data_IF_838701536885
#
_entry.id   IF_838701536885
#
_cell.length_a   1.000
_cell.length_b   1.000
_cell.length_c   1.000
_cell.angle_alpha   90.00
_cell.angle_beta   90.00
_cell.angle_gamma   90.00
#
_symmetry.space_group_name_H-M   'P 1'
#
loop_
_entity.id
_entity.type
_entity.pdbx_description
1 polymer ?
#
# COMPACT_ATOMS: atom_id res chain seq x y z
N UNK A 1 23.64 -22.23 2.33
CA UNK A 1 22.68 -21.38 0.74
C UNK A 1 20.97 -21.41 1.46
N UNK A 2 21.04 -19.89 1.52
CA UNK A 2 19.71 -19.50 1.59
C UNK A 2 18.92 -20.25 0.79
N UNK A 3 17.46 -21.09 1.05
CA UNK A 3 16.75 -21.04 -0.06
C UNK A 3 15.95 -20.04 -0.95
N UNK A 4 15.89 -20.19 -2.35
CA UNK A 4 15.29 -18.74 -3.54
C UNK A 4 14.01 -18.45 -2.61
N UNK A 5 13.23 -18.55 -1.52
CA UNK A 5 11.99 -18.32 -1.22
C UNK A 5 12.04 -18.15 0.42
N UNK A 6 13.17 -18.15 1.05
CA UNK A 6 13.43 -17.09 2.41
C UNK A 6 13.51 -15.95 2.64
N UNK A 7 12.50 -15.09 3.36
CA UNK A 7 12.81 -13.75 3.46
C UNK A 7 13.83 -13.50 4.26
N UNK A 8 14.48 -12.55 4.09
CA UNK A 8 15.54 -11.47 5.27
C UNK A 8 14.99 -11.46 6.23
N UNK A 9 15.89 -11.32 7.44
CA UNK A 9 15.00 -10.92 8.52
C UNK A 9 14.83 -9.10 8.64
N UNK A 10 13.61 -8.58 9.26
CA UNK A 10 12.73 -8.11 9.29
C UNK A 10 11.42 -7.56 9.89
N UNK A 11 11.18 -5.90 10.58
CA UNK A 11 10.14 -5.91 10.80
C UNK A 11 9.60 -4.82 10.27
N UNK A 12 7.99 -4.42 10.88
CA UNK A 12 6.80 -2.94 10.37
C UNK A 12 7.44 -3.16 8.48
N UNK A 13 6.96 -4.75 8.29
CA UNK A 13 6.29 -4.91 7.11
C UNK A 13 4.97 -4.78 6.94
N UNK A 14 4.44 -5.05 5.55
CA UNK A 14 2.87 -5.62 5.48
C UNK A 14 2.83 -6.74 4.68
N UNK A 15 2.14 -7.40 5.47
CA UNK A 15 1.61 -8.77 4.61
C UNK A 15 0.12 -9.13 4.55
N UNK A 16 -0.04 -9.51 3.25
CA UNK A 16 -1.40 -10.06 3.11
C UNK A 16 -1.10 -11.35 2.46
N UNK A 17 -2.45 -12.11 2.55
CA UNK A 17 -2.62 -13.35 2.34
C UNK A 17 -3.49 -13.03 0.65
N UNK A 18 -3.21 -14.10 -0.22
CA UNK A 18 -4.69 -14.15 -1.20
C UNK A 18 -4.37 -15.78 -1.67
N UNK A 19 -5.61 -16.42 -1.66
CA UNK A 19 -5.84 -17.89 -1.81
C UNK A 19 -4.62 -18.51 -0.81
N UNK A 20 -3.77 -19.48 -1.59
CA UNK A 20 -2.63 -20.21 -0.59
C UNK A 20 -1.44 -18.96 -0.67
N UNK A 21 -1.10 -18.26 -1.22
CA UNK A 21 -0.09 -17.74 -1.19
C UNK A 21 -0.36 -16.12 0.01
N UNK A 22 0.74 -15.99 0.34
CA UNK A 22 1.20 -15.08 1.45
C UNK A 22 2.19 -13.83 0.42
N UNK A 23 1.62 -12.71 0.37
CA UNK A 23 2.54 -11.64 0.04
C UNK A 23 3.46 -10.78 1.25
N UNK A 24 4.30 -11.22 1.39
CA UNK A 24 5.55 -9.50 2.19
C UNK A 24 6.21 -8.58 1.37
N UNK A 25 4.97 -7.44 1.88
CA UNK A 25 5.81 -6.41 1.23
C UNK A 25 6.78 -5.96 2.37
N UNK A 26 7.73 -5.45 1.84
CA UNK A 26 8.61 -4.61 3.04
C UNK A 26 9.36 -5.08 4.00
N UNK A 27 9.52 -4.18 4.77
CA UNK A 27 10.26 -4.11 5.85
C UNK A 27 11.46 -3.36 6.56
N UNK A 28 11.56 -2.82 7.35
CA UNK A 28 13.02 -2.55 8.41
C UNK A 28 13.90 -4.28 8.75
N UNK A 29 15.26 -4.16 7.98
CA UNK A 29 15.93 -4.79 8.15
C UNK A 29 17.11 -4.73 9.14
N UNK A 30 17.87 -5.47 9.74
CA UNK A 30 18.75 -5.27 10.65
C UNK A 30 20.55 -4.94 10.10
N UNK A 31 20.88 -4.26 10.40
CA UNK A 31 22.14 -4.20 9.71
C UNK A 31 23.02 -4.40 8.10
N UNK A 32 21.12 -4.02 7.48
CA UNK A 32 21.54 -3.30 6.05
C UNK A 32 21.16 -2.04 5.98
N UNK A 33 21.99 -1.56 5.28
CA UNK A 33 21.36 -0.06 5.02
C UNK A 33 19.89 0.09 4.16
N UNK A 34 18.62 0.47 5.44
CA UNK A 34 17.62 0.33 4.35
C UNK A 34 17.07 -0.29 3.06
N UNK A 35 17.64 -1.37 2.59
CA UNK A 35 17.66 -2.26 1.48
C UNK A 35 16.73 -3.13 1.76
N UNK A 36 16.25 -2.68 0.41
CA UNK A 36 14.58 -3.47 0.31
C UNK A 36 15.07 -4.90 -0.63
N UNK A 37 14.96 -6.07 -0.13
CA UNK A 37 14.79 -6.97 -1.37
C UNK A 37 13.89 -7.16 -1.70
N UNK A 38 13.22 -7.14 -3.22
CA UNK A 38 12.63 -7.46 -4.24
C UNK A 38 12.62 -8.53 -4.73
N UNK A 39 11.74 -9.49 -4.23
CA UNK A 39 11.62 -11.06 -4.81
C UNK A 39 11.63 -11.55 -5.93
N UNK A 40 11.02 -10.01 -6.98
CA UNK A 40 10.98 -10.08 -8.68
C UNK A 40 11.06 -8.64 -8.94
N UNK A 41 11.92 -7.85 -9.70
CA UNK A 41 11.45 -6.48 -10.36
C UNK A 41 10.98 -6.72 -12.05
N UNK A 42 9.88 -6.92 -12.09
CA UNK A 42 8.96 -6.86 -13.61
C UNK A 42 10.00 -5.80 -14.41
N UNK A 43 10.61 -6.72 -15.20
CA UNK A 43 11.65 -5.63 -16.29
C UNK A 43 10.63 -4.51 -17.16
N UNK A 44 9.79 -4.69 -17.20
CA UNK A 44 8.48 -3.41 -17.92
C UNK A 44 7.76 -2.27 -17.01
N UNK A 45 8.06 -1.97 -15.83
CA UNK A 45 7.71 -1.28 -14.37
C UNK A 45 8.51 -0.35 -14.61
N UNK A 46 7.80 0.97 -15.20
CA UNK A 46 8.84 1.91 -15.26
C UNK A 46 8.77 2.99 -13.50
N UNK A 47 7.62 2.75 -13.37
CA UNK A 47 7.67 3.50 -11.95
C UNK A 47 6.68 2.51 -10.59
N UNK A 48 7.30 2.47 -9.88
CA UNK A 48 7.40 1.31 -7.80
C UNK A 48 7.24 2.44 -7.24
N UNK A 49 6.17 1.96 -5.97
CA UNK A 49 6.44 2.30 -4.47
C UNK A 49 8.56 2.40 -4.04
N UNK A 50 8.72 3.53 -3.77
CA UNK A 50 10.13 3.72 -2.75
C UNK A 50 9.85 2.39 -1.76
N UNK A 51 11.01 1.93 -1.85
CA UNK A 51 10.93 0.81 0.19
C UNK A 51 10.44 1.69 1.28
N UNK A 52 10.14 1.27 1.87
CA UNK A 52 9.37 1.75 3.25
C UNK A 52 9.30 0.73 4.50
N UNK A 53 9.44 1.47 5.44
CA UNK A 53 8.75 0.52 6.56
C UNK A 53 7.86 1.29 7.30
N UNK A 54 6.84 0.55 8.18
CA UNK A 54 5.80 1.30 9.04
C UNK A 54 4.67 2.09 8.24
N UNK A 55 5.19 1.22 7.07
CA UNK A 55 3.50 1.80 6.01
C UNK A 55 2.62 0.79 6.41
N UNK A 56 1.57 1.24 6.02
CA UNK A 56 -0.52 0.21 6.13
C UNK A 56 -0.31 -0.07 5.07
N UNK A 57 -1.04 -1.72 4.64
CA UNK A 57 -1.73 -2.00 3.27
C UNK A 57 -2.66 -3.00 3.75
N UNK A 58 -3.22 -3.41 2.77
CA UNK A 58 -4.55 -4.05 2.90
C UNK A 58 -4.56 -4.57 1.26
N UNK A 59 -5.49 -5.76 1.25
CA UNK A 59 -5.96 -6.45 0.27
C UNK A 59 -7.31 -5.95 0.05
N UNK A 60 -7.59 -5.95 -1.55
CA UNK A 60 -8.90 -5.78 -2.27
C UNK A 60 -8.97 -6.65 -2.80
N UNK A 61 -10.44 -7.79 -2.75
CA UNK A 61 -10.40 -8.60 -3.50
C UNK A 61 -12.23 -8.42 -4.07
N UNK A 62 -12.59 -8.31 -5.00
CA UNK A 62 -13.72 -7.47 -5.55
C UNK A 62 -14.53 -8.72 -5.93
N UNK A 63 -14.56 -9.79 -6.16
CA UNK A 63 -14.66 -10.81 -6.59
C UNK A 63 -14.60 -11.45 -7.81
N UNK A 64 -13.54 -10.54 -8.86
CA UNK A 64 -12.62 -10.55 -9.75
C UNK A 64 -11.48 -11.26 -9.36
N UNK A 65 -11.02 -12.17 -10.35
CA UNK A 65 -9.82 -12.74 -10.28
C UNK A 65 -8.56 -12.20 -10.15
N UNK A 66 -8.20 -10.53 -10.07
CA UNK A 66 -7.91 -9.90 -9.49
C UNK A 66 -7.40 -8.97 -8.85
N UNK A 67 -7.14 -9.70 -7.73
CA UNK A 67 -6.82 -9.36 -6.03
C UNK A 67 -5.36 -8.05 -5.93
N UNK A 68 -5.73 -7.39 -5.50
CA UNK A 68 -4.93 -6.14 -5.70
C UNK A 68 -4.81 -5.72 -4.15
N UNK A 69 -3.19 -5.49 -3.64
CA UNK A 69 -2.62 -5.00 -3.04
C UNK A 69 -2.74 -3.45 -2.61
N UNK A 70 -3.04 -2.75 -1.72
CA UNK A 70 -2.74 -1.70 -1.46
C UNK A 70 -1.99 -1.07 -0.36
N UNK A 71 -1.18 -0.58 -0.96
CA UNK A 71 -0.08 0.19 0.66
C UNK A 71 -0.22 1.77 0.71
N UNK A 72 -0.21 2.49 2.04
CA UNK A 72 -0.17 3.64 2.20
C UNK A 72 0.82 3.99 2.82
N UNK A 73 1.84 5.05 2.57
CA UNK A 73 2.03 5.74 3.97
C UNK A 73 3.94 5.58 4.51
N UNK A 74 3.87 5.45 5.91
CA UNK A 74 5.40 4.63 6.05
C UNK A 74 6.89 5.74 5.90
N UNK A 75 7.67 5.18 6.41
CA UNK A 75 9.02 6.16 6.35
C UNK A 75 9.88 5.66 5.03
N UNK A 76 10.74 6.02 4.51
CA UNK A 76 11.78 5.42 3.68
C UNK A 76 13.04 5.56 4.58
N UNK A 77 14.61 5.25 3.52
CA UNK A 77 15.43 4.83 4.74
C UNK A 77 16.37 6.05 4.82
N UNK A 78 16.01 7.09 4.61
CA UNK A 78 16.35 8.54 4.62
C UNK A 78 15.39 9.06 6.00
N UNK A 79 14.40 8.10 6.68
CA UNK A 79 13.59 8.64 8.04
C UNK A 79 12.26 9.32 7.31
N UNK A 80 12.57 9.84 5.72
CA UNK A 80 11.44 10.69 5.20
C UNK A 80 10.04 10.42 5.11
N UNK A 81 8.99 10.68 6.20
CA UNK A 81 7.25 10.43 5.74
C UNK A 81 7.54 9.93 4.49
N UNK A 82 6.67 8.92 3.63
CA UNK A 82 6.20 9.17 2.62
C UNK A 82 5.10 9.41 2.38
N UNK A 83 4.84 10.13 1.44
CA UNK A 83 3.14 10.85 1.07
C UNK A 83 2.58 10.23 -0.50
N UNK A 84 2.62 8.71 -0.02
CA UNK A 84 2.27 8.13 -1.40
C UNK A 84 0.81 6.74 -0.85
N UNK A 85 0.72 6.47 -2.37
CA UNK A 85 -0.56 5.43 -2.09
C UNK A 85 -0.72 4.68 -3.12
N UNK A 86 0.01 3.30 -3.25
CA UNK A 86 0.02 2.59 -4.19
C UNK A 86 -0.73 1.03 -4.18
N UNK A 87 -1.55 0.99 -5.74
CA UNK A 87 -1.75 -0.13 -5.60
C UNK A 87 -1.04 -1.23 -6.06
N UNK A 88 -0.95 -2.22 -6.43
CA UNK A 88 -0.58 -3.57 -6.50
C UNK A 88 -1.47 -4.50 -7.31
N UNK A 89 -1.74 -4.08 -8.61
CA UNK A 89 -2.64 -5.53 -9.44
C UNK A 89 -1.79 -7.17 -9.47
N UNK A 90 -1.69 -8.14 -8.57
CA UNK A 90 -1.13 -8.92 -8.19
C UNK A 90 -0.98 -9.93 -9.63
N UNK A 91 -2.18 -10.37 -10.27
CA UNK A 91 -2.82 -10.71 -11.25
C UNK A 91 -1.80 -10.07 -12.81
N UNK A 92 -1.65 -8.61 -12.71
CA UNK A 92 -1.19 -8.30 -13.71
C UNK A 92 0.35 -8.25 -13.56
N UNK A 93 0.93 -7.95 -12.42
CA UNK A 93 2.27 -7.88 -11.50
C UNK A 93 2.63 -6.06 -11.40
N UNK A 94 1.50 -5.16 -11.82
CA UNK A 94 1.84 -3.62 -11.80
C UNK A 94 1.31 -3.03 -10.68
N UNK A 95 2.29 -2.11 -10.93
CA UNK A 95 1.88 -0.90 -10.05
C UNK A 95 1.02 0.19 -10.04
N UNK A 96 -0.04 0.78 -9.73
CA UNK A 96 -1.14 2.23 -9.83
C UNK A 96 -0.62 3.20 -8.83
N UNK A 97 -0.11 4.21 -9.21
CA UNK A 97 -0.16 5.71 -7.86
C UNK A 97 -1.42 5.67 -7.90
N UNK A 98 -1.51 5.95 -6.74
CA UNK A 98 -3.05 6.59 -6.03
C UNK A 98 -2.85 8.13 -5.82
N UNK A 99 -3.71 9.13 -6.40
CA UNK A 99 -3.42 10.18 -6.32
C UNK A 99 -4.95 10.23 -4.75
N UNK A 100 -4.17 10.03 -3.78
CA UNK A 100 -5.07 10.80 -2.57
C UNK A 100 -4.33 11.69 -1.64
N UNK A 101 -5.18 12.21 -1.04
CA UNK A 101 -5.14 13.61 -0.09
C UNK A 101 -3.82 13.15 0.92
N UNK A 102 -2.95 14.12 1.50
CA UNK A 102 -2.04 14.20 2.32
C UNK A 102 -2.55 13.66 4.02
N UNK A 103 -3.92 14.11 4.60
CA UNK A 103 -4.63 13.19 5.55
C UNK A 103 -3.99 11.77 5.24
N UNK A 104 -4.45 11.12 4.07
CA UNK A 104 -4.48 9.55 4.16
C UNK A 104 -3.37 9.25 3.86
N UNK A 105 -1.83 9.61 2.97
CA UNK A 105 -0.94 9.26 2.55
C UNK A 105 0.03 9.40 4.06
N UNK A 106 0.14 10.55 4.04
CA UNK A 106 1.74 11.00 4.62
C UNK A 106 1.27 10.76 6.52
N UNK A 107 1.84 9.67 6.45
CA UNK A 107 1.73 9.35 8.11
C UNK A 107 2.44 7.83 7.94
N UNK A 108 3.00 7.28 9.18
CA UNK A 108 3.69 6.08 9.27
C UNK A 108 2.94 5.70 10.64
N UNK A 109 3.24 4.18 10.45
CA UNK A 109 2.61 3.54 12.23
C UNK A 109 1.23 3.77 12.30
N UNK A 110 0.17 4.00 10.42
CA UNK A 110 -0.85 3.62 10.84
C UNK A 110 -1.47 2.34 10.67
N UNK A 111 -2.98 2.24 10.69
CA UNK A 111 -3.93 0.89 10.72
C UNK A 111 -4.03 1.11 8.66
N UNK A 112 -4.49 0.61 7.79
CA UNK A 112 -5.28 0.65 6.59
C UNK A 112 -6.24 -0.57 6.57
N UNK A 113 -7.00 -0.56 6.29
CA UNK A 113 -8.44 -1.57 6.03
C UNK A 113 -9.10 -0.76 4.86
N UNK A 114 -9.80 -2.21 4.46
CA UNK A 114 -10.83 -2.07 3.30
C UNK A 114 -12.31 -2.16 3.50
N UNK A 115 -13.34 -1.88 2.64
CA UNK A 115 -14.67 -2.39 3.02
C UNK A 115 -15.02 -2.15 1.97
N UNK A 116 -15.37 -3.50 0.99
CA UNK A 116 -16.20 -3.23 -0.34
C UNK A 116 -17.96 -2.85 -0.28
N UNK A 117 -17.85 -2.07 -1.02
CA UNK A 117 -19.73 -1.72 -1.00
C UNK A 117 -19.90 -2.39 -2.21
N UNK A 118 -19.33 -2.65 -3.33
CA UNK A 118 -19.78 -3.20 -4.57
C UNK A 118 -18.51 -3.46 -5.27
N UNK A 119 -19.03 -4.39 -6.09
CA UNK A 119 -17.61 -4.74 -7.26
C UNK A 119 -16.66 -3.79 -7.59
N UNK A 120 -17.48 -2.68 -8.14
CA UNK A 120 -16.91 -1.34 -8.83
C UNK A 120 -16.82 0.59 -7.41
N UNK A 121 -17.13 -0.37 -6.33
CA UNK A 121 -16.95 0.99 -5.07
C UNK A 121 -15.97 0.20 -3.75
N UNK A 122 -14.84 0.57 -3.82
CA UNK A 122 -14.41 0.34 -2.65
C UNK A 122 -14.40 1.14 -1.71
N UNK A 123 -13.89 0.62 -0.34
CA UNK A 123 -13.63 2.28 0.75
C UNK A 123 -12.47 1.69 1.29
N UNK A 124 -11.13 2.49 0.90
CA UNK A 124 -10.14 2.55 2.18
C UNK A 124 -10.14 3.81 3.40
N UNK A 125 -9.44 2.74 4.53
CA UNK A 125 -10.27 3.14 5.84
C UNK A 125 -8.95 3.45 6.50
N UNK A 126 -7.91 4.63 6.73
CA UNK A 126 -7.01 5.05 6.78
C UNK A 126 -6.96 5.09 9.19
N UNK A 127 -6.30 4.95 9.63
CA UNK A 127 -6.95 5.60 11.12
C UNK A 127 -5.46 5.24 11.75
N UNK A 128 -5.09 6.55 12.58
CA UNK A 128 -3.95 6.68 13.01
C UNK A 128 -2.92 7.20 12.62
N UNK A 129 -1.50 6.34 13.67
CA UNK A 129 -0.25 6.55 12.83
C UNK A 129 -0.07 8.26 13.17
N UNK A 130 1.46 8.62 13.08
CA UNK A 130 2.29 10.05 13.05
C UNK A 130 2.68 10.63 11.70
N UNK A 131 2.78 12.28 11.94
CA UNK A 131 3.27 12.40 10.94
C UNK A 131 4.66 12.47 10.77
N UNK A 132 5.44 13.41 11.97
CA UNK A 132 6.76 13.29 12.45
C UNK A 132 6.70 12.18 13.22
N UNK A 133 8.58 12.61 14.30
CA UNK A 133 8.32 11.82 15.43
C UNK A 133 7.66 12.81 16.20
N UNK A 134 7.33 12.02 17.26
CA UNK A 134 6.42 12.49 18.46
C UNK A 134 4.63 13.18 18.08
N UNK A 135 4.77 13.25 16.60
CA UNK A 135 3.57 13.94 16.38
C UNK A 135 2.62 12.76 15.89
N UNK A 136 1.48 12.82 16.50
CA UNK A 136 0.22 11.47 16.25
C UNK A 136 -0.47 12.31 15.07
N UNK A 137 -1.10 11.64 14.68
CA UNK A 137 -2.25 12.19 14.03
C UNK A 137 -3.44 12.46 14.90
N UNK A 138 -4.02 13.75 14.89
CA UNK A 138 -5.08 14.23 15.46
C UNK A 138 -6.60 14.65 15.04
N UNK A 139 -7.69 14.98 15.73
CA UNK A 139 -8.65 15.40 14.83
C UNK A 139 -8.56 16.30 14.10
N UNK A 140 -8.86 16.59 12.90
CA UNK A 140 -9.99 15.67 12.16
C UNK A 140 -9.78 14.57 11.59
N UNK A 141 -8.02 14.24 11.62
CA UNK A 141 -7.48 13.51 10.73
C UNK A 141 -7.03 12.27 11.04
N UNK A 142 -7.99 12.11 12.34
CA UNK A 142 -7.37 10.44 13.06
C UNK A 142 -7.93 9.14 11.83
N UNK A 143 -9.58 9.49 11.48
CA UNK A 143 -9.83 8.67 10.55
C UNK A 143 -9.91 9.03 9.18
N UNK A 144 -9.73 8.50 8.00
CA UNK A 144 -9.63 8.74 6.87
C UNK A 144 -10.65 7.76 6.19
N UNK A 145 -11.72 8.24 5.29
CA UNK A 145 -12.31 7.20 4.54
C UNK A 145 -12.02 7.91 2.77
N UNK A 146 -11.57 6.87 1.72
CA UNK A 146 -11.15 7.47 0.80
C UNK A 146 -11.99 6.17 -0.18
N UNK A 147 -13.16 6.85 -0.69
CA UNK A 147 -13.93 5.79 -1.50
C UNK A 147 -12.81 5.93 -3.30
N UNK A 148 -12.43 4.47 -3.50
CA UNK A 148 -12.25 4.23 -4.38
C UNK A 148 -13.00 3.59 -5.62
N UNK A 149 -13.41 4.14 -6.38
CA UNK A 149 -14.36 3.26 -7.52
C UNK A 149 -13.64 2.31 -8.58
N UNK A 150 -13.68 1.57 -9.03
CA UNK A 150 -12.54 0.78 -10.12
C UNK A 150 -13.78 0.20 -10.84
N UNK A 151 -13.20 0.67 -12.56
CA UNK A 151 -14.22 0.89 -13.54
C UNK A 151 -13.41 -0.61 -14.16
N UNK A 152 -14.64 -1.56 -14.82
CA UNK A 152 -14.61 -2.80 -15.76
C UNK A 152 -13.57 -2.41 -16.99
N UNK A 153 -12.30 -2.71 -17.19
CA UNK A 153 -11.89 -3.27 -18.04
C UNK A 153 -10.67 -3.75 -17.95
N UNK A 154 -10.55 -4.86 -18.93
CA UNK A 154 -9.39 -5.97 -19.03
C UNK A 154 -8.20 -5.30 -20.09
N UNK A 155 -8.09 -3.90 -20.10
CA UNK A 155 -7.10 -3.56 -20.84
C UNK A 155 -6.44 -1.96 -20.32
N UNK A 156 -4.83 -2.04 -20.12
CA UNK A 156 -4.04 -1.65 -19.48
C UNK A 156 -3.88 0.29 -20.46
N UNK A 157 -4.97 0.86 -19.94
CA UNK A 157 -3.25 2.77 -19.80
C UNK A 157 -3.83 3.39 -18.71
N UNK A 158 -3.26 3.95 -18.16
CA UNK A 158 -3.32 4.94 -17.74
C UNK A 158 -4.37 4.86 -16.11
N UNK A 159 -4.36 6.25 -15.38
CA UNK A 159 -4.70 6.44 -14.14
C UNK A 159 -6.42 6.63 -14.33
N UNK A 160 -6.83 6.93 -15.05
CA UNK A 160 -8.02 6.77 -15.10
C UNK A 160 -9.01 5.62 -14.62
N UNK A 161 -8.59 5.47 -14.85
CA UNK A 161 -9.85 4.06 -13.94
C UNK A 161 -10.14 3.63 -12.17
N UNK A 162 -9.08 4.51 -11.56
CA UNK A 162 -9.55 4.83 -10.07
C UNK A 162 -9.54 6.43 -9.43
N UNK A 163 -10.84 7.00 -8.96
CA UNK A 163 -11.02 8.13 -8.67
C UNK A 163 -11.52 7.64 -7.08
N UNK A 164 -10.44 8.91 -6.28
CA UNK A 164 -10.80 8.90 -5.13
C UNK A 164 -11.51 10.29 -4.55
N UNK A 165 -12.53 9.69 -3.34
CA UNK A 165 -12.95 10.94 -2.63
C UNK A 165 -12.55 10.67 -1.29
N UNK A 166 -12.44 11.96 -0.58
CA UNK A 166 -12.02 11.48 0.90
C UNK A 166 -13.32 12.46 1.69
N UNK A 167 -13.97 11.39 2.87
CA UNK A 167 -14.14 11.73 3.89
C UNK A 167 -13.54 12.10 5.31
N UNK A 168 -14.21 13.02 5.85
CA UNK A 168 -13.83 13.26 7.09
C UNK A 168 -14.90 12.29 8.68
N UNK A 169 -13.95 11.79 9.33
CA UNK A 169 -15.53 11.13 10.34
C UNK A 169 -15.17 11.90 11.61
#
# INVERSE_FOLDING_TARGET
MASKNQLDERAAHCTVSVDDSLYVWAGYQDGLPGFWQCIKKPEAIDQWPVGRNRHAGAIIITGSDCPMLVISGGFDKNIDTLDDCWIFNITQHSWIKLDVPHSVSKRRSHSLSVFIMSPHCVWIITAGGAVMTETLVTNPNIVMLTELVLYDSNTFVGSDFLKCKEYYL
#
